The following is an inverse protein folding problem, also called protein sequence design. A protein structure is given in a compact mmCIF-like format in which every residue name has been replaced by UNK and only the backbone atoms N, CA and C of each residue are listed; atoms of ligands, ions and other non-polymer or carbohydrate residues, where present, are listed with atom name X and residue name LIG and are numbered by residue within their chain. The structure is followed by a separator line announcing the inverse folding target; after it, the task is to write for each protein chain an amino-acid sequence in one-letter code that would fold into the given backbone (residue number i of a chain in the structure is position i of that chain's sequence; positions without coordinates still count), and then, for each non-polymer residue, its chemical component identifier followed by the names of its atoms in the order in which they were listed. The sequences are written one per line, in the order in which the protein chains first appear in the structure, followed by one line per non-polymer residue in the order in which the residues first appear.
data_IF_217710121121
#
_entry.id   IF_217710121121
#
_cell.length_a   1.000
_cell.length_b   1.000
_cell.length_c   1.000
_cell.angle_alpha   90.00
_cell.angle_beta   90.00
_cell.angle_gamma   90.00
#
_symmetry.space_group_name_H-M   'P 1'
#
loop_
_entity.id
_entity.type
_entity.pdbx_description
1 polymer ?
#
# COMPACT_ATOMS: atom_id res chain seq x y z
N UNK A 1 71.45 38.48 32.61
CA UNK A 1 70.39 38.35 31.98
C UNK A 1 68.97 39.40 32.68
N UNK A 2 68.70 40.42 32.38
CA UNK A 2 67.67 40.94 33.41
C UNK A 2 66.11 40.82 33.12
N UNK A 3 65.72 40.29 34.34
CA UNK A 3 64.18 40.60 34.44
C UNK A 3 63.55 40.95 33.76
N UNK A 4 63.99 42.70 33.26
CA UNK A 4 63.03 43.62 32.58
C UNK A 4 62.82 43.00 30.84
N UNK A 5 63.67 42.45 30.68
CA UNK A 5 63.88 41.85 29.42
C UNK A 5 62.70 40.67 28.89
N UNK A 6 62.29 40.14 30.16
CA UNK A 6 61.25 38.53 30.04
C UNK A 6 59.67 39.66 30.42
N UNK A 7 60.37 40.26 30.91
CA UNK A 7 58.73 41.35 30.91
C UNK A 7 58.03 42.02 30.27
N UNK A 8 59.01 42.51 29.57
CA UNK A 8 59.00 42.96 28.24
C UNK A 8 58.31 42.27 27.06
N UNK A 9 58.75 41.17 27.22
CA UNK A 9 58.57 40.05 26.11
C UNK A 9 57.18 39.08 26.45
N UNK A 10 56.61 39.16 27.90
CA UNK A 10 55.47 38.67 28.12
C UNK A 10 54.61 39.82 27.40
N UNK A 11 54.40 40.88 28.38
CA UNK A 11 53.27 41.71 27.90
C UNK A 11 53.62 42.50 26.20
N UNK A 12 54.70 42.20 25.49
CA UNK A 12 54.08 42.55 23.60
C UNK A 12 53.50 40.97 23.47
N UNK A 13 53.73 39.43 24.01
CA UNK A 13 52.69 38.81 23.52
C UNK A 13 51.27 38.84 23.88
N UNK A 14 50.61 39.22 24.81
CA UNK A 14 49.47 39.77 24.93
C UNK A 14 48.76 40.41 24.31
N UNK A 15 49.39 42.12 23.91
CA UNK A 15 48.82 42.92 23.32
C UNK A 15 48.68 42.56 21.34
N UNK A 16 49.19 41.52 20.83
CA UNK A 16 49.63 41.28 19.94
C UNK A 16 48.23 40.44 19.38
N UNK A 17 47.88 39.57 20.31
CA UNK A 17 46.60 38.40 20.09
C UNK A 17 45.00 38.84 20.67
N UNK A 18 44.96 40.12 21.24
CA UNK A 18 44.28 41.11 20.79
C UNK A 18 43.74 42.16 19.26
N UNK A 19 45.08 42.29 19.04
CA UNK A 19 44.63 43.25 17.60
C UNK A 19 44.57 42.75 16.57
N UNK A 20 44.21 41.41 16.09
CA UNK A 20 44.07 40.40 15.07
C UNK A 20 42.20 39.31 15.45
N UNK A 21 41.34 39.78 16.00
CA UNK A 21 40.28 39.58 15.84
C UNK A 21 39.03 40.17 14.83
N UNK A 22 39.96 40.02 13.87
CA UNK A 22 38.68 40.57 12.45
C UNK A 22 37.65 39.50 12.70
N UNK A 23 36.64 40.05 12.38
CA UNK A 23 35.12 39.55 12.44
C UNK A 23 35.34 38.51 11.53
N UNK A 24 34.86 37.42 12.39
CA UNK A 24 35.40 35.89 11.08
C UNK A 24 34.22 35.67 10.03
N UNK A 25 33.01 36.62 10.43
CA UNK A 25 31.96 36.27 9.40
C UNK A 25 31.27 37.72 8.93
N UNK A 26 31.15 38.12 8.23
CA UNK A 26 30.97 38.81 7.52
C UNK A 26 29.12 38.95 8.01
N UNK A 27 28.55 39.90 8.17
CA UNK A 27 27.32 39.84 8.41
C UNK A 27 26.53 39.55 7.28
N UNK A 28 26.78 40.11 5.83
CA UNK A 28 26.47 39.55 4.62
C UNK A 28 26.78 38.37 4.38
N UNK A 29 27.65 37.36 4.50
CA UNK A 29 27.55 35.94 4.43
C UNK A 29 27.03 35.31 5.04
N UNK A 30 26.14 35.52 6.64
CA UNK A 30 25.19 34.58 7.09
C UNK A 30 23.90 34.46 6.43
N UNK A 31 23.27 35.33 4.65
CA UNK A 31 21.88 35.22 4.46
C UNK A 31 21.94 34.55 3.51
N UNK A 32 23.01 34.14 3.24
CA UNK A 32 23.03 32.85 1.90
C UNK A 32 23.01 31.43 2.79
N UNK A 33 23.50 31.00 3.63
CA UNK A 33 23.37 29.63 4.38
C UNK A 33 21.78 29.77 5.21
N UNK A 34 21.40 31.35 5.50
CA UNK A 34 20.32 31.30 6.30
C UNK A 34 18.75 31.44 5.34
N UNK A 35 18.96 31.74 4.25
CA UNK A 35 18.01 31.18 3.20
C UNK A 35 17.64 29.93 2.51
N UNK A 36 18.95 29.40 2.38
CA UNK A 36 18.95 27.78 2.05
C UNK A 36 18.40 27.11 3.42
N UNK A 37 18.80 27.05 4.61
CA UNK A 37 17.98 26.40 5.69
C UNK A 37 15.82 26.76 5.33
N UNK A 38 16.42 28.07 5.64
CA UNK A 38 14.38 28.52 5.48
C UNK A 38 13.96 27.67 4.39
N UNK A 39 14.72 27.83 3.28
CA UNK A 39 13.79 27.11 2.11
C UNK A 39 13.91 25.59 2.32
N UNK A 40 14.89 24.89 2.93
CA UNK A 40 14.68 23.57 3.49
C UNK A 40 13.69 23.22 4.27
N UNK A 41 13.64 23.77 5.64
CA UNK A 41 12.83 23.73 6.49
C UNK A 41 11.29 23.67 5.58
N UNK A 42 11.34 24.74 5.02
CA UNK A 42 10.19 25.02 4.36
C UNK A 42 9.54 23.74 3.08
N UNK A 43 10.81 23.37 2.63
CA UNK A 43 10.60 22.19 1.78
C UNK A 43 10.21 20.87 2.52
N UNK A 44 11.15 20.85 3.83
CA UNK A 44 10.72 19.57 4.78
C UNK A 44 8.79 19.51 4.90
N UNK A 45 8.26 20.93 5.56
CA UNK A 45 7.03 21.17 5.72
C UNK A 45 6.09 20.50 5.03
N UNK A 46 6.51 21.48 3.72
CA UNK A 46 5.49 20.72 2.46
C UNK A 46 5.77 19.18 2.31
N UNK A 47 6.79 18.90 2.01
CA UNK A 47 6.77 17.28 2.10
C UNK A 47 6.22 16.53 3.38
N UNK A 48 6.34 16.89 3.97
CA UNK A 48 5.60 16.23 5.35
C UNK A 48 3.61 16.79 5.07
N UNK A 49 3.52 17.76 5.04
CA UNK A 49 1.90 18.19 4.29
C UNK A 49 2.00 17.24 3.32
N UNK A 50 2.15 17.08 2.17
CA UNK A 50 1.75 15.89 1.50
C UNK A 50 1.82 14.96 0.99
N UNK A 51 2.99 14.37 2.11
CA UNK A 51 2.58 13.06 2.74
C UNK A 51 1.18 12.79 3.57
N UNK A 52 0.97 13.21 4.69
CA UNK A 52 0.03 13.26 5.52
C UNK A 52 -1.58 13.15 4.25
N UNK A 53 -1.44 14.32 3.49
CA UNK A 53 -2.82 14.04 2.09
C UNK A 53 -2.54 13.10 1.15
N UNK A 54 -1.58 12.22 1.12
CA UNK A 54 -1.58 11.53 0.00
C UNK A 54 -2.30 9.68 0.78
N UNK A 55 -1.95 10.00 2.63
CA UNK A 55 -1.76 9.10 3.32
C UNK A 55 -3.59 9.05 3.66
N UNK A 56 -4.19 10.38 3.49
CA UNK A 56 -5.97 10.94 3.91
C UNK A 56 -6.60 9.71 3.03
N UNK A 57 -5.86 10.44 1.72
CA UNK A 57 -6.54 10.20 0.51
C UNK A 57 -6.92 8.26 0.03
N UNK A 58 -5.43 8.15 0.25
CA UNK A 58 -5.43 6.33 0.35
C UNK A 58 -6.28 5.77 1.01
N UNK A 59 -6.61 6.11 2.48
CA UNK A 59 -7.02 5.66 3.47
C UNK A 59 -8.77 5.57 2.93
N UNK A 60 -9.41 6.97 2.31
CA UNK A 60 -10.37 7.26 2.12
C UNK A 60 -11.25 6.49 0.67
N UNK A 61 -9.90 6.03 -0.24
CA UNK A 61 -10.94 5.46 -1.50
C UNK A 61 -10.33 3.69 -0.99
N UNK A 62 -9.46 3.55 -0.33
CA UNK A 62 -9.37 2.08 0.33
C UNK A 62 -10.50 1.92 0.72
N UNK A 63 -11.29 2.68 1.88
CA UNK A 63 -12.36 2.40 2.39
C UNK A 63 -13.80 1.69 1.23
N UNK A 64 -14.07 2.80 0.38
CA UNK A 64 -14.60 2.49 -0.50
C UNK A 64 -14.42 1.67 -1.32
N UNK A 65 -13.26 1.51 -2.20
CA UNK A 65 -13.02 -0.48 -2.57
C UNK A 65 -13.02 -1.24 -1.48
N UNK A 66 -12.94 -1.02 -0.90
CA UNK A 66 -13.52 -2.26 0.57
C UNK A 66 -14.38 -2.78 0.75
N UNK A 67 -15.56 -1.57 0.62
CA UNK A 67 -16.88 -1.70 0.72
C UNK A 67 -17.53 -2.58 -0.63
N UNK A 68 -16.74 -2.32 -1.77
CA UNK A 68 -17.47 -2.88 -3.35
C UNK A 68 -17.03 -4.28 -3.42
N UNK A 69 -15.25 -4.66 -2.83
CA UNK A 69 -15.25 -6.02 -2.91
C UNK A 69 -16.28 -6.60 -1.67
N UNK A 70 -16.65 -6.41 -0.42
CA UNK A 70 -17.52 -6.78 0.64
C UNK A 70 -18.92 -7.48 -0.17
N UNK A 71 -19.30 -6.09 -0.88
CA UNK A 71 -20.64 -6.85 -1.74
C UNK A 71 -20.46 -7.62 -2.41
N UNK A 72 -19.18 -7.71 -3.35
CA UNK A 72 -19.01 -8.42 -4.34
C UNK A 72 -18.65 -10.13 -3.64
N UNK A 73 -18.06 -10.15 -2.99
CA UNK A 73 -17.98 -11.46 -2.16
C UNK A 73 -19.19 -12.27 -0.98
N UNK A 74 -20.18 -11.25 -1.13
CA UNK A 74 -21.49 -11.19 -0.38
C UNK A 74 -22.43 -12.24 -1.81
N UNK A 75 -22.16 -11.52 -2.56
CA UNK A 75 -22.80 -12.00 -4.03
C UNK A 75 -22.27 -13.02 -4.53
N UNK A 76 -21.22 -13.71 -4.51
CA UNK A 76 -20.41 -14.56 -4.91
C UNK A 76 -20.90 -16.14 -3.49
N UNK A 77 -21.26 -15.59 -2.81
CA UNK A 77 -21.46 -16.69 -1.87
C UNK A 77 -22.88 -17.09 -2.14
N UNK A 78 -23.87 -15.89 -2.22
CA UNK A 78 -25.42 -16.08 -2.26
C UNK A 78 -24.87 -16.92 -3.69
N UNK A 79 -24.23 -16.84 -5.21
CA UNK A 79 -24.26 -17.36 -6.40
C UNK A 79 -24.04 -18.96 -6.30
N UNK A 80 -22.89 -18.95 -4.96
CA UNK A 80 -22.56 -20.20 -4.74
C UNK A 80 -23.72 -21.39 -4.21
N UNK A 81 -24.39 -20.76 -2.85
CA UNK A 81 -25.77 -21.07 -2.61
C UNK A 81 -26.83 -21.34 -3.69
N UNK A 82 -27.15 -20.81 -4.53
CA UNK A 82 -27.87 -21.15 -5.72
C UNK A 82 -27.30 -21.53 -6.83
N UNK A 83 -25.98 -22.35 -7.05
CA UNK A 83 -25.62 -22.94 -8.14
C UNK A 83 -25.58 -24.53 -6.85
N UNK A 84 -25.66 -24.55 -5.94
CA UNK A 84 -25.22 -25.78 -4.94
C UNK A 84 -27.21 -26.26 -4.90
N UNK A 85 -27.83 -25.22 -4.90
CA UNK A 85 -29.02 -25.27 -4.89
C UNK A 85 -29.61 -25.71 -6.62
N UNK A 86 -29.40 -25.34 -7.58
CA UNK A 86 -29.22 -25.69 -8.98
C UNK A 86 -29.25 -27.13 -9.52
N UNK A 87 -28.05 -27.05 -8.80
CA UNK A 87 -26.98 -28.88 -9.28
C UNK A 87 -27.80 -30.29 -8.49
N UNK A 88 -28.73 -29.62 -7.36
CA UNK A 88 -29.55 -30.69 -6.26
C UNK A 88 -30.63 -30.90 -7.07
N UNK A 89 -31.21 -29.60 -7.73
CA UNK A 89 -33.12 -29.39 -8.78
C UNK A 89 -32.42 -30.38 -9.99
N UNK A 90 -31.17 -29.79 -10.79
CA UNK A 90 -30.76 -30.14 -12.28
C UNK A 90 -30.79 -31.41 -12.57
N UNK A 91 -30.60 -32.79 -11.97
CA UNK A 91 -29.81 -33.90 -12.44
C UNK A 91 -30.90 -35.21 -12.63
N UNK A 92 -32.12 -35.08 -12.12
CA UNK A 92 -33.08 -36.44 -12.49
C UNK A 92 -34.04 -36.20 -12.45
N UNK A 93 -34.37 -35.33 -11.43
CA UNK A 93 -36.36 -36.10 -11.20
C UNK A 93 -37.61 -35.08 -11.82
N UNK A 94 -37.33 -34.08 -12.69
CA UNK A 94 -37.76 -33.24 -13.94
C UNK A 94 -37.82 -33.71 -15.32
N UNK A 95 -36.53 -34.25 -15.48
CA UNK A 95 -36.34 -34.64 -17.17
C UNK A 95 -36.59 -36.18 -17.10
N UNK A 96 -36.58 -36.69 -15.74
CA UNK A 96 -37.23 -37.89 -15.50
C UNK A 96 -38.87 -38.70 -15.79
N UNK A 97 -39.50 -37.18 -15.16
CA UNK A 97 -40.79 -37.47 -15.09
C UNK A 97 -41.55 -36.83 -16.40
N UNK A 98 -40.48 -35.64 -17.22
CA UNK A 98 -41.26 -35.46 -18.67
C UNK A 98 -40.97 -36.16 -19.44
N UNK A 99 -39.98 -37.15 -19.55
CA UNK A 99 -39.67 -38.15 -20.43
C UNK A 99 -40.52 -39.69 -20.00
N UNK A 100 -41.13 -39.96 -18.82
CA UNK A 100 -42.32 -40.89 -18.60
C UNK A 100 -43.24 -40.60 -18.96
N UNK A 101 -43.65 -38.80 -18.87
CA UNK A 101 -45.01 -38.50 -19.02
C UNK A 101 -45.22 -37.84 -20.72
N UNK A 102 -44.47 -37.62 -21.37
CA UNK A 102 -44.08 -37.06 -22.79
C UNK A 102 -43.93 -37.93 -23.89
N UNK A 103 -43.05 -38.60 -23.23
CA UNK A 103 -41.91 -39.68 -24.16
C UNK A 103 -42.06 -41.19 -24.11
N UNK A 104 -43.03 -41.35 -23.05
CA UNK A 104 -43.56 -42.62 -22.22
C UNK A 104 -42.29 -43.58 -22.24
N UNK A 105 -41.16 -43.13 -22.04
CA UNK A 105 -40.14 -43.98 -21.68
C UNK A 105 -40.18 -44.20 -19.90
N UNK A 106 -40.13 -45.84 -19.90
CA UNK A 106 -39.36 -46.74 -18.17
C UNK A 106 -38.29 -47.10 -18.75
N UNK A 107 -37.86 -47.19 -17.24
CA UNK A 107 -36.73 -47.75 -17.30
C UNK A 107 -37.01 -49.28 -17.75
N UNK A 108 -35.91 -49.87 -18.16
CA UNK A 108 -35.85 -50.88 -19.12
C UNK A 108 -35.65 -51.96 -17.76
N UNK A 109 -36.63 -53.29 -18.33
CA UNK A 109 -36.73 -54.33 -17.17
C UNK A 109 -35.47 -55.12 -17.50
N UNK A 110 -34.24 -56.01 -16.53
CA UNK A 110 -33.36 -56.98 -16.63
C UNK A 110 -33.26 -57.59 -18.05
N UNK A 111 -34.75 -57.88 -18.66
CA UNK A 111 -34.65 -58.84 -19.74
C UNK A 111 -34.34 -58.03 -21.09
N UNK A 112 -34.47 -56.75 -20.92
CA UNK A 112 -34.43 -55.98 -22.10
C UNK A 112 -32.91 -55.51 -22.51
N UNK A 113 -32.01 -55.59 -21.54
CA UNK A 113 -30.43 -55.26 -21.91
C UNK A 113 -29.82 -56.40 -22.29
N UNK A 114 -29.38 -56.14 -23.57
CA UNK A 114 -28.50 -56.78 -24.52
C UNK A 114 -27.12 -56.24 -24.43
N UNK A 115 -25.87 -56.78 -23.80
CA UNK A 115 -24.51 -56.55 -23.47
C UNK A 115 -24.09 -56.90 -25.05
N UNK A 116 -23.65 -56.04 -25.98
CA UNK A 116 -22.88 -55.84 -26.99
C UNK A 116 -21.42 -56.25 -26.49
N UNK A 117 -20.69 -56.80 -26.09
CA UNK A 117 -19.27 -57.25 -26.18
C UNK A 117 -18.37 -56.85 -27.54
N UNK A 118 -17.17 -55.26 -27.34
CA UNK A 118 -16.73 -55.33 -28.19
C UNK A 118 -15.17 -56.17 -27.83
N UNK A 119 -15.37 -57.16 -29.13
CA UNK A 119 -14.06 -58.22 -29.12
C UNK A 119 -12.85 -57.36 -29.69
N UNK A 120 -12.09 -56.54 -29.28
CA UNK A 120 -11.11 -56.04 -30.05
C UNK A 120 -9.77 -56.94 -29.67
#
# INVERSE_FOLDING_TARGET
MRLSDIKKKVLSWRRNDEASVEPLIDSGELFRPAVILCVLIIAIVMTALLVIQAAYDYRRLFNDHQVLVHQWDELQVEWGQLLLEQSTWGGHSRIESEAESRIGMRAPEPSDIEIVRDEQ
#
